data_IF_469455142992
#
_entry.id   IF_469455142992
#
_cell.length_a   1.000
_cell.length_b   1.000
_cell.length_c   1.000
_cell.angle_alpha   90.00
_cell.angle_beta   90.00
_cell.angle_gamma   90.00
#
_symmetry.space_group_name_H-M   'P 1'
#
loop_
_entity.id
_entity.type
_entity.pdbx_description
1 polymer ?
#
# COMPACT_ATOMS: atom_id res chain seq x y z
N UNK A 1 4.17 -41.24 53.68
CA UNK A 1 5.29 -40.36 54.03
C UNK A 1 5.87 -40.20 52.46
N UNK A 2 5.91 -40.87 51.43
CA UNK A 2 6.63 -40.07 49.83
C UNK A 2 5.35 -39.32 49.07
N UNK A 3 3.98 -39.49 49.26
CA UNK A 3 2.81 -38.94 48.51
C UNK A 3 3.04 -37.65 49.13
N UNK A 4 2.92 -37.33 50.31
CA UNK A 4 2.90 -35.98 50.84
C UNK A 4 3.95 -35.06 50.42
N UNK A 5 5.39 -35.95 50.73
CA UNK A 5 6.45 -35.25 49.88
C UNK A 5 6.35 -34.11 48.20
N UNK A 6 5.82 -35.35 47.81
CA UNK A 6 5.63 -35.56 46.61
C UNK A 6 4.47 -33.98 46.10
N UNK A 7 3.57 -34.00 46.79
CA UNK A 7 2.39 -33.12 47.10
C UNK A 7 2.61 -31.77 47.22
N UNK A 8 3.69 -31.72 48.26
CA UNK A 8 4.18 -30.77 48.43
C UNK A 8 5.14 -29.74 47.84
N UNK A 9 6.52 -30.60 47.36
CA UNK A 9 7.00 -30.23 46.09
C UNK A 9 6.34 -29.37 45.34
N UNK A 10 4.94 -30.38 44.26
CA UNK A 10 4.50 -29.53 43.04
C UNK A 10 3.92 -28.49 43.86
N UNK A 11 3.58 -28.68 44.85
CA UNK A 11 2.80 -26.94 45.47
C UNK A 11 3.77 -25.94 45.78
N UNK A 12 4.64 -26.36 46.15
CA UNK A 12 6.12 -25.42 46.21
C UNK A 12 6.16 -24.74 45.48
N UNK A 13 6.88 -25.61 43.96
CA UNK A 13 7.19 -25.63 42.70
C UNK A 13 6.14 -24.71 41.70
N UNK A 14 4.78 -24.99 41.85
CA UNK A 14 3.83 -24.42 41.08
C UNK A 14 4.17 -22.52 41.61
N UNK A 15 3.83 -22.36 42.91
CA UNK A 15 4.27 -20.72 43.78
C UNK A 15 5.46 -20.27 42.90
N UNK A 16 6.31 -20.91 42.97
CA UNK A 16 7.91 -20.12 42.23
C UNK A 16 8.02 -20.32 41.19
N UNK A 17 6.87 -21.20 40.12
CA UNK A 17 7.18 -21.29 39.00
C UNK A 17 6.28 -20.38 38.44
N UNK A 18 5.14 -19.96 39.15
CA UNK A 18 3.98 -18.71 38.87
C UNK A 18 4.25 -17.06 38.48
N UNK A 19 5.21 -16.63 39.40
CA UNK A 19 5.75 -15.64 39.18
C UNK A 19 6.79 -15.54 37.96
N UNK A 20 7.48 -16.29 37.80
CA UNK A 20 8.72 -16.67 36.70
C UNK A 20 7.86 -16.33 35.31
N UNK A 21 6.38 -17.07 35.61
CA UNK A 21 6.03 -17.42 34.20
C UNK A 21 5.38 -16.74 34.06
N UNK A 22 4.87 -15.52 35.07
CA UNK A 22 4.08 -14.41 34.76
C UNK A 22 5.29 -13.39 33.50
N UNK A 23 5.99 -13.38 34.44
CA UNK A 23 6.99 -12.37 33.85
C UNK A 23 8.20 -12.67 32.37
N UNK A 24 7.95 -13.90 32.55
CA UNK A 24 8.23 -14.82 31.26
C UNK A 24 7.22 -14.78 29.95
N UNK A 25 5.72 -14.26 30.44
CA UNK A 25 4.79 -14.23 29.66
C UNK A 25 4.74 -12.74 28.96
N UNK A 26 5.16 -12.04 29.89
CA UNK A 26 4.77 -10.20 29.76
C UNK A 26 6.47 -10.14 29.26
N UNK A 27 7.10 -10.36 29.25
CA UNK A 27 8.48 -10.38 28.51
C UNK A 27 8.34 -11.18 27.09
N UNK A 28 7.49 -11.71 26.77
CA UNK A 28 7.25 -12.96 25.64
C UNK A 28 6.13 -11.95 24.51
N UNK A 29 5.35 -11.05 25.49
CA UNK A 29 4.03 -10.51 25.30
C UNK A 29 4.93 -9.01 24.73
N UNK A 30 5.62 -8.11 25.34
CA UNK A 30 6.62 -7.54 25.18
C UNK A 30 7.30 -7.97 23.79
N UNK A 31 7.94 -8.97 23.88
CA UNK A 31 9.19 -8.70 22.42
C UNK A 31 7.59 -9.19 21.25
N UNK A 32 6.64 -10.01 21.42
CA UNK A 32 5.79 -10.18 20.36
C UNK A 32 5.28 -8.33 19.99
N UNK A 33 5.13 -7.98 20.62
CA UNK A 33 4.71 -6.30 20.41
C UNK A 33 5.77 -5.54 19.76
N UNK A 34 7.38 -5.86 20.21
CA UNK A 34 8.21 -5.49 19.13
C UNK A 34 8.54 -6.06 18.24
N UNK A 35 8.24 -7.22 18.16
CA UNK A 35 8.46 -7.82 16.20
C UNK A 35 7.01 -7.15 15.36
N UNK A 36 5.90 -7.06 16.09
CA UNK A 36 4.73 -6.23 15.69
C UNK A 36 4.94 -5.38 14.93
N UNK A 37 5.59 -4.22 15.92
CA UNK A 37 5.99 -2.66 15.50
C UNK A 37 7.07 -2.83 14.66
N UNK A 38 8.17 -3.86 14.25
CA UNK A 38 9.00 -3.41 13.90
C UNK A 38 8.48 -4.58 12.35
N UNK A 39 7.56 -5.80 12.21
CA UNK A 39 6.91 -6.08 11.24
C UNK A 39 6.17 -4.83 10.24
N UNK A 40 5.61 -4.30 11.15
CA UNK A 40 4.94 -2.88 10.59
C UNK A 40 5.49 -1.82 10.12
N UNK A 41 6.59 -1.15 11.10
CA UNK A 41 7.82 -0.35 10.37
C UNK A 41 8.46 -0.91 8.99
N UNK A 42 8.93 -2.26 9.10
CA UNK A 42 9.39 -2.87 7.77
C UNK A 42 7.97 -2.76 6.47
N UNK A 43 6.80 -2.96 6.81
CA UNK A 43 5.69 -3.22 5.66
C UNK A 43 5.38 -1.71 5.34
N UNK A 44 5.71 -0.99 6.21
CA UNK A 44 5.32 0.59 5.98
C UNK A 44 6.52 1.58 5.43
N UNK A 45 7.30 1.20 5.73
CA UNK A 45 9.01 2.03 4.30
C UNK A 45 8.96 1.23 3.45
N UNK A 46 8.79 0.00 3.51
CA UNK A 46 8.46 -0.50 1.91
C UNK A 46 7.41 0.29 1.05
N UNK A 47 6.31 0.32 1.32
CA UNK A 47 5.04 1.00 1.14
C UNK A 47 5.20 1.92 0.84
N UNK A 48 6.22 3.07 2.28
CA UNK A 48 6.38 4.35 1.87
C UNK A 48 7.11 4.52 0.67
N UNK A 49 8.35 3.72 0.15
CA UNK A 49 9.23 4.26 -0.53
C UNK A 49 8.45 3.79 -1.95
N UNK A 50 7.77 2.49 -2.09
CA UNK A 50 6.58 2.27 -3.05
C UNK A 50 5.67 3.56 -3.72
N UNK A 51 4.92 4.09 -2.27
CA UNK A 51 4.14 5.51 -2.17
C UNK A 51 4.74 6.41 -2.92
N UNK A 52 6.15 6.59 -2.44
CA UNK A 52 6.75 8.40 -2.56
C UNK A 52 7.21 8.01 -4.07
N UNK A 53 7.59 7.15 -4.74
CA UNK A 53 7.47 7.10 -6.48
C UNK A 53 6.11 7.23 -6.94
N UNK A 54 4.70 7.32 -6.48
CA UNK A 54 3.93 7.67 -6.80
C UNK A 54 3.15 8.73 -6.90
N UNK A 55 3.51 9.30 -5.17
CA UNK A 55 2.64 10.94 -4.52
C UNK A 55 3.47 11.89 -5.41
N UNK A 56 4.63 11.76 -5.31
CA UNK A 56 5.57 12.72 -5.92
C UNK A 56 5.03 13.70 -7.43
N UNK A 57 5.18 12.66 -8.36
CA UNK A 57 4.82 13.08 -9.75
C UNK A 57 3.59 13.37 -9.64
N UNK A 58 2.54 12.85 -8.82
CA UNK A 58 1.27 13.43 -9.03
C UNK A 58 1.25 15.34 -8.37
N UNK A 59 1.81 15.30 -7.04
CA UNK A 59 2.11 16.40 -6.43
C UNK A 59 2.90 17.68 -7.48
N UNK A 60 3.69 17.24 -8.16
CA UNK A 60 4.31 17.95 -9.09
C UNK A 60 3.27 18.45 -10.35
N UNK A 61 2.15 17.49 -10.67
CA UNK A 61 1.13 17.73 -12.02
C UNK A 61 0.25 18.89 -11.54
N UNK A 62 -0.04 18.71 -10.50
CA UNK A 62 -1.04 19.35 -9.46
C UNK A 62 -0.06 21.08 -9.76
N UNK A 63 1.03 21.29 -9.02
CA UNK A 63 2.15 22.53 -8.89
C UNK A 63 1.97 22.96 -10.08
N UNK A 64 2.11 22.05 -11.63
CA UNK A 64 2.60 22.35 -12.80
C UNK A 64 1.57 23.00 -13.31
N UNK A 65 -0.06 22.62 -13.14
CA UNK A 65 -1.18 23.01 -13.19
C UNK A 65 -1.49 24.39 -12.87
N UNK A 66 -1.12 24.41 -11.54
CA UNK A 66 -1.44 25.55 -10.66
C UNK A 66 -0.28 27.32 -11.17
N UNK A 67 0.98 26.61 -11.70
CA UNK A 67 1.48 27.48 -11.99
C UNK A 67 1.26 27.83 -13.81
N UNK A 68 1.10 27.02 -14.75
CA UNK A 68 0.35 26.59 -15.60
C UNK A 68 -0.78 27.68 -15.74
N UNK A 69 -1.97 27.59 -14.96
CA UNK A 69 -3.12 28.31 -14.62
C UNK A 69 -2.57 29.67 -14.41
N UNK A 70 -2.06 30.19 -13.64
CA UNK A 70 -1.56 31.23 -13.37
C UNK A 70 -0.77 32.15 -14.51
N UNK A 71 0.49 31.85 -15.38
CA UNK A 71 1.26 31.90 -16.35
C UNK A 71 -0.09 32.13 -17.20
N UNK A 72 -1.08 31.40 -17.61
CA UNK A 72 -1.97 31.89 -18.58
C UNK A 72 -2.50 32.89 -18.92
N UNK A 73 -3.57 33.34 -16.92
CA UNK A 73 -3.98 34.12 -16.80
C UNK A 73 -3.41 35.64 -17.03
N UNK A 74 -1.69 35.51 -16.08
CA UNK A 74 -0.97 36.35 -17.19
C UNK A 74 -0.79 36.82 -18.01
N UNK A 75 -0.91 35.61 -19.08
CA UNK A 75 -0.78 36.44 -20.65
C UNK A 75 -1.69 36.97 -21.07
N UNK A 76 -3.01 36.86 -20.50
CA UNK A 76 -4.72 37.63 -20.88
C UNK A 76 -4.86 37.16 -22.08
N UNK A 77 -4.50 35.52 -22.58
CA UNK A 77 -4.83 35.34 -23.79
C UNK A 77 -5.76 34.21 -23.39
N UNK A 78 -7.11 33.59 -23.71
CA UNK A 78 -7.63 32.48 -23.50
C UNK A 78 -6.83 31.25 -24.32
N UNK A 79 -6.43 31.63 -26.07
CA UNK A 79 -5.65 30.63 -26.54
C UNK A 79 -4.27 30.35 -25.47
N UNK A 80 -3.06 31.16 -25.39
CA UNK A 80 -2.09 30.99 -24.26
C UNK A 80 -2.53 29.93 -23.02
N UNK A 81 -3.50 30.13 -22.50
CA UNK A 81 -4.10 29.64 -21.16
C UNK A 81 -4.55 27.90 -21.63
N UNK A 82 -5.27 27.95 -22.88
CA UNK A 82 -5.15 27.11 -23.44
C UNK A 82 -4.04 25.84 -23.51
N UNK A 83 -3.40 26.44 -24.50
CA UNK A 83 -2.14 25.84 -25.01
C UNK A 83 -1.46 25.21 -23.47
N UNK A 84 -1.11 25.92 -22.58
CA UNK A 84 -0.33 25.69 -21.54
C UNK A 84 -0.67 24.58 -20.81
N UNK A 85 -2.14 24.67 -20.60
CA UNK A 85 -3.06 23.79 -19.49
C UNK A 85 -2.82 22.57 -20.62
N UNK A 86 -3.36 22.11 -21.83
CA UNK A 86 -3.48 20.68 -22.25
C UNK A 86 -2.06 20.77 -22.61
N UNK A 87 -1.27 20.87 -22.92
CA UNK A 87 0.34 20.72 -22.56
C UNK A 87 0.82 20.05 -21.24
N UNK A 88 0.48 20.47 -19.89
CA UNK A 88 0.78 20.00 -18.93
C UNK A 88 -0.38 18.71 -18.96
N UNK A 89 -1.69 18.66 -19.17
CA UNK A 89 -2.47 17.62 -19.05
C UNK A 89 -2.38 16.11 -19.97
N UNK A 90 -1.44 16.72 -21.23
CA UNK A 90 -1.23 15.79 -22.13
C UNK A 90 0.31 15.23 -21.12
N UNK A 91 1.10 15.45 -20.98
CA UNK A 91 2.11 15.15 -20.05
C UNK A 91 2.09 14.22 -18.69
N UNK A 92 0.84 14.72 -18.15
CA UNK A 92 0.11 14.27 -16.80
C UNK A 92 -0.11 13.04 -17.46
N UNK A 93 -1.25 12.68 -18.70
CA UNK A 93 -1.73 11.60 -19.35
C UNK A 93 -0.92 10.31 -20.25
N UNK A 94 0.38 11.02 -20.32
CA UNK A 94 1.33 10.33 -20.95
C UNK A 94 1.80 9.32 -19.19
N UNK A 95 2.19 10.29 -18.59
CA UNK A 95 3.19 9.63 -17.39
C UNK A 95 1.73 8.66 -16.62
N UNK A 96 0.66 9.16 -16.52
CA UNK A 96 -0.82 8.24 -16.18
C UNK A 96 -0.70 6.94 -16.73
N UNK A 97 -0.83 7.31 -18.14
CA UNK A 97 -0.51 5.81 -18.50
C UNK A 97 0.42 5.03 -18.24
N UNK A 98 1.67 5.10 -18.10
CA UNK A 98 2.94 4.93 -18.54
C UNK A 98 3.15 4.00 -16.63
N UNK A 99 2.25 5.19 -15.75
CA UNK A 99 2.19 4.66 -14.23
C UNK A 99 1.52 3.48 -13.86
N UNK A 100 0.11 3.28 -14.55
CA UNK A 100 -0.77 2.53 -14.65
C UNK A 100 -0.38 1.38 -15.44
N UNK A 101 0.52 0.88 -16.04
CA UNK A 101 0.87 0.09 -17.22
C UNK A 101 1.95 -0.55 -15.97
N UNK A 102 2.94 0.15 -15.32
CA UNK A 102 3.69 -0.09 -14.47
C UNK A 102 3.02 -0.85 -13.50
N UNK A 103 2.39 -0.03 -12.80
CA UNK A 103 1.73 -0.63 -11.21
C UNK A 103 0.40 -1.78 -12.05
N UNK A 104 -0.04 -1.82 -13.38
CA UNK A 104 -0.64 -3.38 -13.88
C UNK A 104 0.95 -4.62 -13.95
N UNK A 105 1.58 -4.02 -14.20
CA UNK A 105 2.51 -4.88 -14.64
C UNK A 105 3.36 -5.74 -12.96
N UNK A 106 3.57 -4.35 -12.39
CA UNK A 106 3.66 -4.93 -10.58
C UNK A 106 3.43 -5.62 -9.85
N UNK A 107 1.62 -5.05 -10.04
CA UNK A 107 0.78 -6.12 -9.68
C UNK A 107 0.03 -7.55 -10.22
N UNK A 108 0.05 -7.81 -11.56
CA UNK A 108 0.41 -8.59 -12.34
C UNK A 108 0.22 -9.91 -11.37
N UNK A 109 1.77 -10.40 -11.20
CA UNK A 109 1.77 -11.64 -10.72
C UNK A 109 1.44 -11.86 -9.28
N UNK A 110 0.87 -10.78 -8.86
CA UNK A 110 -0.24 -11.32 -7.13
C UNK A 110 -1.73 -11.40 -7.81
N UNK A 111 -1.69 -10.69 -8.55
CA UNK A 111 -3.07 -11.03 -9.39
C UNK A 111 -3.54 -12.61 -10.00
N UNK A 112 -2.12 -12.93 -11.16
CA UNK A 112 -2.21 -13.98 -11.37
C UNK A 112 -2.14 -15.05 -9.97
N UNK A 113 -1.38 -15.70 -8.93
CA UNK A 113 -1.71 -16.24 -7.98
C UNK A 113 -2.91 -15.96 -7.04
N UNK A 114 -3.28 -14.27 -7.05
CA UNK A 114 -4.78 -14.44 -6.24
C UNK A 114 -5.91 -15.05 -6.78
N UNK A 115 -5.85 -15.22 -8.52
CA UNK A 115 -7.05 -15.73 -8.82
C UNK A 115 -6.35 -17.36 -8.88
N UNK A 116 -5.43 -18.21 -8.95
CA UNK A 116 -5.20 -19.56 -8.74
C UNK A 116 -5.35 -19.94 -7.38
N UNK A 117 -5.55 -18.84 -6.35
CA UNK A 117 -5.46 -19.33 -4.77
C UNK A 117 -7.20 -19.36 -4.15
N UNK A 118 -8.03 -18.60 -5.30
CA UNK A 118 -9.80 -18.51 -5.42
C UNK A 118 -10.11 -18.09 -3.83
N UNK A 119 -9.03 -17.39 -3.12
CA UNK A 119 -9.01 -17.44 -1.14
C UNK A 119 -10.05 -15.42 -1.54
N UNK A 120 -10.62 -15.08 -0.55
CA UNK A 120 -11.07 -14.02 -0.34
C UNK A 120 -9.32 -13.03 -0.48
N UNK A 121 -9.84 -11.54 -0.45
CA UNK A 121 -8.54 -11.21 -0.72
C UNK A 121 -7.74 -10.79 0.58
N UNK A 122 -8.81 -10.77 2.00
CA UNK A 122 -7.79 -11.04 3.32
C UNK A 122 -6.95 -12.12 3.10
N UNK A 123 -7.75 -13.61 3.00
CA UNK A 123 -6.87 -14.82 2.55
C UNK A 123 -5.95 -14.90 2.18
N UNK A 124 -5.50 -14.20 0.74
CA UNK A 124 -4.34 -14.09 -0.07
C UNK A 124 -3.61 -12.87 0.94
N UNK A 125 -4.08 -11.81 1.57
CA UNK A 125 -2.91 -11.17 2.13
C UNK A 125 -2.58 -11.68 3.21
N UNK A 126 -3.15 -12.01 4.01
CA UNK A 126 -2.68 -13.23 5.37
C UNK A 126 -1.48 -14.38 4.93
N UNK A 127 -1.79 -14.25 3.52
CA UNK A 127 -1.03 -16.25 3.18
C UNK A 127 0.47 -15.24 2.48
N UNK A 128 0.08 -13.85 1.80
CA UNK A 128 1.48 -13.55 1.78
C UNK A 128 2.17 -13.53 3.12
N UNK A 129 1.59 -12.76 4.05
CA UNK A 129 2.36 -12.27 5.05
C UNK A 129 2.89 -13.30 6.06
N UNK A 130 1.94 -13.94 6.13
CA UNK A 130 2.47 -15.58 6.20
C UNK A 130 3.72 -15.77 5.75
N UNK A 131 3.51 -15.95 4.39
CA UNK A 131 5.15 -16.42 3.56
C UNK A 131 6.26 -15.55 4.01
N UNK A 132 5.71 -14.22 3.60
CA UNK A 132 7.03 -13.18 4.42
C UNK A 132 7.85 -13.54 5.60
N UNK A 133 6.98 -13.39 6.41
CA UNK A 133 7.04 -13.90 7.81
C UNK A 133 8.12 -15.18 7.97
N UNK A 134 7.50 -16.12 7.75
CA UNK A 134 8.04 -17.29 7.64
C UNK A 134 9.60 -17.23 7.08
N UNK A 135 9.75 -16.47 5.85
CA UNK A 135 10.79 -16.59 5.11
C UNK A 135 11.81 -15.62 6.28
N UNK A 136 11.60 -14.51 6.37
CA UNK A 136 12.35 -13.42 7.32
C UNK A 136 12.53 -14.13 8.50
N UNK A 137 11.44 -14.95 9.52
CA UNK A 137 11.88 -15.69 10.74
C UNK A 137 12.91 -16.95 10.21
N UNK A 138 12.59 -17.65 9.47
CA UNK A 138 13.80 -18.83 9.04
C UNK A 138 14.97 -17.86 8.50
N UNK A 139 15.23 -16.96 7.50
CA UNK A 139 16.18 -16.23 7.47
C UNK A 139 17.27 -15.63 8.67
N UNK A 140 16.31 -15.14 9.83
CA UNK A 140 16.60 -14.63 10.74
C UNK A 140 17.49 -15.38 11.41
N UNK A 141 16.65 -16.48 11.95
CA UNK A 141 17.26 -17.83 13.02
C UNK A 141 18.15 -18.74 12.07
N UNK A 142 18.70 -18.47 11.00
CA UNK A 142 19.86 -19.29 10.33
C UNK A 142 20.77 -18.12 10.25
N UNK A 143 21.13 -16.80 10.25
CA UNK A 143 21.93 -16.13 10.16
C UNK A 143 22.43 -16.16 11.69
N UNK A 144 21.31 -16.36 12.58
CA UNK A 144 21.96 -15.88 14.22
C UNK A 144 22.74 -17.13 14.68
N UNK A 145 22.05 -18.62 13.59
CA UNK A 145 23.17 -20.02 13.82
C UNK A 145 24.12 -19.81 13.33
N UNK A 146 25.07 -19.19 13.37
CA UNK A 146 26.33 -19.73 13.69
C UNK A 146 26.36 -20.54 14.50
N UNK A 147 25.29 -20.96 15.32
CA UNK A 147 25.74 -22.27 16.66
C UNK A 147 23.83 -21.90 16.88
N UNK A 148 23.40 -23.32 17.03
CA UNK A 148 21.46 -23.53 17.28
C UNK A 148 21.25 -23.14 18.54
N UNK A 149 21.61 -22.01 19.37
CA UNK A 149 20.97 -22.17 20.81
C UNK A 149 19.49 -21.04 20.57
N UNK A 150 19.82 -20.05 20.21
CA UNK A 150 18.74 -18.77 20.38
C UNK A 150 17.45 -19.38 19.91
N UNK A 151 17.60 -19.46 18.77
CA UNK A 151 15.97 -19.51 17.97
C UNK A 151 14.81 -20.69 18.91
N UNK A 152 15.47 -21.97 19.04
CA UNK A 152 15.13 -23.29 20.06
C UNK A 152 14.72 -22.50 21.29
N UNK A 153 15.60 -21.98 21.99
CA UNK A 153 15.37 -21.30 23.38
C UNK A 153 14.46 -20.41 23.38
N UNK A 154 14.20 -19.85 22.27
CA UNK A 154 13.13 -18.58 22.15
C UNK A 154 11.76 -19.46 22.04
N UNK A 155 11.62 -20.56 20.78
CA UNK A 155 10.48 -21.45 20.62
C UNK A 155 9.91 -22.56 21.90
N UNK A 156 11.04 -22.83 22.90
CA UNK A 156 10.76 -23.59 23.94
C UNK A 156 10.56 -22.39 24.75
N UNK A 157 10.86 -20.99 25.01
CA UNK A 157 10.44 -20.40 26.31
C UNK A 157 8.74 -19.66 25.96
N UNK A 158 8.50 -19.78 24.60
CA UNK A 158 6.78 -19.75 24.02
C UNK A 158 6.29 -21.04 24.09
N UNK A 159 6.56 -22.15 23.88
CA UNK A 159 6.01 -23.42 24.25
C UNK A 159 5.91 -23.64 25.79
N UNK A 160 6.62 -23.19 26.58
CA UNK A 160 5.76 -22.76 27.96
C UNK A 160 5.34 -21.72 29.17
N UNK A 161 5.11 -21.29 27.78
CA UNK A 161 3.73 -20.02 28.17
C UNK A 161 2.54 -20.44 27.61
N UNK A 162 2.74 -21.17 26.51
CA UNK A 162 1.16 -22.47 25.66
C UNK A 162 1.02 -20.89 24.25
N UNK A 163 2.33 -20.19 24.10
CA UNK A 163 2.76 -19.92 22.97
C UNK A 163 2.51 -20.72 21.62
N UNK A 164 2.87 -20.39 20.63
CA UNK A 164 3.18 -21.48 19.14
C UNK A 164 4.75 -21.98 19.36
N UNK A 165 4.16 -23.50 19.68
CA UNK A 165 5.65 -24.17 19.33
C UNK A 165 6.49 -24.29 17.94
N UNK A 166 5.72 -24.20 16.65
CA UNK A 166 6.88 -23.98 15.56
C UNK A 166 7.10 -22.74 15.15
N UNK A 167 8.00 -21.99 13.97
CA UNK A 167 8.06 -21.16 13.79
C UNK A 167 6.30 -20.72 12.06
N UNK A 168 6.46 -21.82 12.00
CA UNK A 168 5.09 -21.58 11.12
C UNK A 168 3.99 -21.32 12.19
N UNK A 169 3.78 -21.94 13.33
CA UNK A 169 2.75 -21.35 13.85
C UNK A 169 2.62 -19.80 14.35
N UNK A 170 3.86 -19.85 14.83
CA UNK A 170 4.70 -18.04 15.42
C UNK A 170 4.10 -17.14 14.08
N UNK A 171 4.33 -17.44 12.76
CA UNK A 171 4.44 -16.59 11.77
C UNK A 171 2.41 -17.14 11.30
N UNK A 172 1.66 -17.52 11.52
CA UNK A 172 0.15 -17.45 10.93
C UNK A 172 0.11 -16.67 12.02
N UNK A 173 0.19 -16.92 13.59
CA UNK A 173 -0.53 -15.93 14.46
C UNK A 173 -0.46 -14.53 13.76
N UNK A 174 1.23 -14.24 13.53
CA UNK A 174 1.23 -12.75 13.25
C UNK A 174 0.71 -12.30 12.17
N UNK A 175 0.95 -13.53 11.17
CA UNK A 175 0.42 -13.27 9.76
C UNK A 175 -1.57 -12.75 10.34
N UNK A 176 -2.22 -13.18 10.89
CA UNK A 176 -3.55 -12.94 11.36
C UNK A 176 -4.11 -11.88 11.94
N UNK A 177 -2.64 -10.95 12.90
CA UNK A 177 -2.56 -9.96 13.60
C UNK A 177 -2.47 -8.58 12.56
N UNK A 178 -1.52 -9.07 11.95
CA UNK A 178 -1.05 -7.96 11.17
C UNK A 178 -2.01 -7.73 10.07
N UNK A 179 -2.62 -8.53 9.32
CA UNK A 179 -3.58 -8.67 8.22
C UNK A 179 -4.69 -7.34 8.16
N UNK A 180 -5.16 -7.02 9.05
CA UNK A 180 -6.31 -6.06 9.26
C UNK A 180 -5.61 -4.36 9.09
N UNK A 181 -4.13 -5.02 10.25
CA UNK A 181 -3.61 -3.43 10.48
C UNK A 181 -2.85 -2.86 8.68
N UNK A 182 -2.51 -4.06 8.00
CA UNK A 182 -1.45 -3.88 6.89
C UNK A 182 -2.68 -3.61 5.81
N UNK A 183 -4.21 -3.87 5.83
CA UNK A 183 -5.20 -3.58 5.02
C UNK A 183 -5.70 -2.30 5.01
N UNK A 184 -6.13 -1.84 6.25
CA UNK A 184 -6.41 -0.82 6.37
C UNK A 184 -5.31 0.45 6.27
N UNK A 185 -4.00 0.27 6.24
CA UNK A 185 -2.99 1.48 5.92
C UNK A 185 -2.57 1.12 4.20
N UNK A 186 -3.19 0.06 3.79
CA UNK A 186 -2.96 -0.22 1.87
C UNK A 186 -4.06 0.93 1.49
N UNK A 187 -5.27 0.93 2.21
CA UNK A 187 -6.60 1.38 2.13
C UNK A 187 -6.89 3.00 1.59
N UNK A 188 -6.28 3.23 3.03
CA UNK A 188 -5.54 4.85 3.74
C UNK A 188 -4.76 5.34 2.55
N UNK A 189 -3.73 4.79 2.10
CA UNK A 189 -2.55 4.86 1.19
C UNK A 189 -3.33 4.97 -0.52
N UNK A 190 -4.29 4.13 -0.55
CA UNK A 190 -4.68 4.11 -1.67
C UNK A 190 -5.72 5.52 -2.19
N UNK A 191 -6.49 5.26 -1.17
CA UNK A 191 -7.29 6.48 -0.78
C UNK A 191 -6.01 8.03 -0.92
N UNK A 192 -5.16 7.90 -0.46
CA UNK A 192 -4.04 9.27 -0.48
C UNK A 192 -3.42 9.10 -2.03
N UNK A 193 -3.20 8.34 -2.99
CA UNK A 193 -3.10 8.76 -4.19
C UNK A 193 -3.86 8.61 -5.21
N UNK A 194 -5.38 8.03 -5.00
CA UNK A 194 -6.40 8.51 -5.93
C UNK A 194 -6.88 9.60 -5.55
N UNK A 195 -7.07 10.38 -4.19
CA UNK A 195 -7.73 11.51 -4.22
C UNK A 195 -7.23 12.33 -4.86
N UNK A 196 -6.07 13.02 -5.04
CA UNK A 196 -5.52 13.78 -5.20
C UNK A 196 -5.29 13.83 -7.00
N UNK A 197 -5.80 12.84 -7.46
CA UNK A 197 -5.94 12.41 -9.07
C UNK A 197 -7.48 12.29 -9.33
N UNK A 198 -8.29 11.88 -8.86
CA UNK A 198 -9.81 12.34 -8.87
C UNK A 198 -9.95 13.71 -8.39
N UNK A 199 -9.28 14.40 -7.41
CA UNK A 199 -9.08 15.86 -7.47
C UNK A 199 -9.23 17.01 -8.84
N UNK A 200 -7.82 16.80 -9.42
CA UNK A 200 -7.25 17.13 -10.41
C UNK A 200 -8.43 16.80 -11.65
N UNK A 201 -8.77 15.72 -11.95
CA UNK A 201 -10.14 15.20 -13.18
C UNK A 201 -10.92 15.84 -12.54
N UNK A 202 -11.32 15.87 -11.53
CA UNK A 202 -12.95 16.99 -11.07
C UNK A 202 -12.55 18.25 -11.39
N UNK A 203 -11.40 19.04 -10.86
CA UNK A 203 -11.32 20.26 -11.61
C UNK A 203 -10.79 20.19 -12.98
N UNK A 204 -10.40 19.87 -13.69
CA UNK A 204 -10.23 19.42 -15.16
C UNK A 204 -11.98 19.59 -15.95
N UNK A 205 -12.22 18.30 -15.47
CA UNK A 205 -14.03 18.75 -15.80
C UNK A 205 -14.92 19.76 -15.29
N UNK A 206 -14.50 20.13 -14.38
CA UNK A 206 -16.08 21.44 -14.21
C UNK A 206 -15.28 22.58 -14.28
N UNK A 207 -14.33 22.84 -14.24
CA UNK A 207 -13.20 24.52 -14.03
C UNK A 207 -12.49 24.55 -15.42
N UNK A 208 -12.00 23.55 -15.63
CA UNK A 208 -11.43 24.22 -16.76
C UNK A 208 -12.18 23.78 -18.81
N UNK A 209 -12.78 23.11 -18.02
CA UNK A 209 -14.32 22.38 -19.39
C UNK A 209 -15.43 22.52 -19.02
N UNK A 210 -15.88 23.71 -18.30
CA UNK A 210 -17.18 23.74 -17.37
C UNK A 210 -18.05 23.14 -18.86
N UNK A 211 -18.27 23.76 -19.58
CA UNK A 211 -18.76 23.60 -21.20
C UNK A 211 -19.06 21.91 -21.83
N UNK A 212 -18.23 20.94 -21.17
CA UNK A 212 -18.25 19.85 -21.52
C UNK A 212 -19.46 19.03 -20.48
N UNK A 213 -19.80 19.77 -19.62
CA UNK A 213 -21.08 19.27 -18.75
C UNK A 213 -22.19 19.97 -18.79
N UNK A 214 -22.04 21.23 -19.14
CA UNK A 214 -23.21 22.24 -19.08
C UNK A 214 -23.70 22.05 -20.66
N UNK A 215 -22.99 21.79 -21.65
CA UNK A 215 -23.64 21.80 -22.89
C UNK A 215 -23.77 19.67 -23.29
N UNK A 216 -25.21 19.85 -23.99
CA UNK A 216 -25.56 18.26 -24.57
C UNK A 216 -24.38 17.97 -25.74
N UNK A 217 -23.12 18.16 -25.42
CA UNK A 217 -22.02 18.31 -26.71
C UNK A 217 -21.43 16.72 -26.68
N UNK A 218 -22.05 15.75 -26.56
CA UNK A 218 -21.91 14.18 -26.47
C UNK A 218 -20.28 13.63 -25.84
N UNK A 219 -20.06 14.63 -25.06
CA UNK A 219 -18.23 14.22 -24.72
C UNK A 219 -18.80 13.02 -23.90
N UNK A 220 -18.22 11.72 -24.17
CA UNK A 220 -18.74 10.91 -23.32
C UNK A 220 -16.95 11.10 -22.31
N UNK A 221 -17.73 10.42 -20.60
CA UNK A 221 -15.74 10.22 -19.87
C UNK A 221 -14.82 10.13 -20.60
N UNK A 222 -14.62 9.02 -21.30
CA UNK A 222 -13.70 8.84 -22.15
C UNK A 222 -13.39 9.50 -23.36
N UNK A 223 -14.04 10.57 -24.01
CA UNK A 223 -13.59 11.81 -24.76
C UNK A 223 -12.62 12.78 -24.40
N UNK A 224 -13.53 12.83 -22.91
CA UNK A 224 -12.94 14.01 -21.84
C UNK A 224 -11.27 14.15 -21.93
N UNK A 225 -10.56 12.92 -21.96
CA UNK A 225 -9.02 13.11 -21.42
C UNK A 225 -8.04 13.11 -23.38
N UNK A 226 -9.16 13.05 -24.32
CA UNK A 226 -8.49 12.91 -25.64
C UNK A 226 -8.84 15.09 -26.03
N UNK A 227 -9.28 15.12 -25.53
CA UNK A 227 -9.46 16.66 -25.79
C UNK A 227 -8.49 17.38 -25.61
N UNK A 228 -7.35 17.67 -25.12
CA UNK A 228 -6.22 18.17 -24.73
C UNK A 228 -5.41 17.75 -26.03
N UNK A 229 -5.30 16.57 -26.55
CA UNK A 229 -4.93 16.08 -27.27
C UNK A 229 -5.14 16.36 -28.73
N UNK A 230 -6.81 16.20 -28.79
CA UNK A 230 -7.33 17.09 -29.87
C UNK A 230 -6.71 18.59 -30.18
N UNK A 231 -7.17 19.30 -29.09
CA UNK A 231 -6.87 21.10 -29.25
C UNK A 231 -5.44 21.35 -29.78
N UNK A 232 -4.04 20.48 -29.01
CA UNK A 232 -2.63 20.76 -29.18
C UNK A 232 -2.73 20.05 -30.80
N UNK A 233 -3.43 18.99 -31.13
CA UNK A 233 -3.00 19.13 -32.74
C UNK A 233 -3.72 20.26 -33.95
N UNK A 234 -5.06 20.83 -32.97
CA UNK A 234 -5.57 21.42 -33.87
C UNK A 234 -4.52 23.04 -34.11
N UNK A 235 -4.11 22.90 -32.66
CA UNK A 235 -3.06 24.46 -32.66
C UNK A 235 -1.69 24.33 -33.40
N UNK A 236 -1.52 23.18 -33.05
CA UNK A 236 0.65 22.92 -33.99
C UNK A 236 -0.24 22.81 -35.47
N UNK A 237 -1.31 21.74 -35.80
CA UNK A 237 -0.94 21.11 -37.46
C UNK A 237 -2.27 21.69 -38.49
N UNK A 238 -3.19 22.41 -37.68
CA UNK A 238 -4.49 23.23 -37.92
C UNK A 238 -5.47 22.28 -38.04
N UNK A 239 -5.66 21.07 -37.42
CA UNK A 239 -6.49 19.99 -37.90
C UNK A 239 -7.83 20.66 -37.15
N UNK A 240 -9.03 19.87 -37.25
CA UNK A 240 -10.14 20.09 -36.83
C UNK A 240 -10.77 18.57 -35.76
N UNK A 241 -9.87 18.53 -34.99
CA UNK A 241 -9.83 17.36 -34.55
C UNK A 241 -10.92 17.70 -33.00
N UNK A 242 -11.10 18.52 -32.70
CA UNK A 242 -11.97 19.15 -31.54
C UNK A 242 -13.00 19.28 -31.73
N UNK A 243 -13.62 19.55 -33.33
CA UNK A 243 -14.96 19.26 -33.54
C UNK A 243 -15.56 17.55 -33.87
N UNK A 244 -14.72 16.93 -34.59
CA UNK A 244 -14.79 15.33 -34.32
C UNK A 244 -15.36 14.58 -32.84
N UNK A 245 -14.04 15.40 -32.04
CA UNK A 245 -14.81 14.63 -30.79
C UNK A 245 -15.99 15.38 -29.79
N UNK A 246 -16.57 16.23 -30.98
CA UNK A 246 -17.89 16.85 -30.10
C UNK A 246 -19.20 16.26 -30.71
N UNK A 247 -19.27 15.42 -31.97
CA UNK A 247 -19.76 15.04 -32.68
C UNK A 247 -20.49 13.31 -32.64
#
# INVERSE_FOLDING_TARGET
MLSTAKAYLSTWAGRLLAPLRSHVTDALDGAEEVVERLALAEVDSAMFERAQSLTLPAFVIIALMGLGHAAGVAMGTAEGMRLVVSTIVLAAAIYAVHATVAGARAVLPYGLAWCATTRDVTGYVRLQIYAFLLGRLDASLRTATGETTIGSVVLRLLSLSGGPRTVEALAWRLAVRITPVVLRHAGQRLLLVLGPILGAWAYYRFVVYPEMVQTDTGLSPWSAPLYPLAALCDAVFGTTLRSVLLT
#
